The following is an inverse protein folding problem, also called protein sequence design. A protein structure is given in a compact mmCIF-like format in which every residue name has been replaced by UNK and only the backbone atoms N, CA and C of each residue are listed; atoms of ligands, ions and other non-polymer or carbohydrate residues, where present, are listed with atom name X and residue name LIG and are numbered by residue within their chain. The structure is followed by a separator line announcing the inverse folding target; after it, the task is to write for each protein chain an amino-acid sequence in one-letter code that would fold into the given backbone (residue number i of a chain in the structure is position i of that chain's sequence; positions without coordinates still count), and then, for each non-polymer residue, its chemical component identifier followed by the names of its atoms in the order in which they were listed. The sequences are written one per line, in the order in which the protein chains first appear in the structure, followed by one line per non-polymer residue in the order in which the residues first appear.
data_IF_111757480205
#
_entry.id   IF_111757480205
#
_cell.length_a   1.000
_cell.length_b   1.000
_cell.length_c   1.000
_cell.angle_alpha   90.00
_cell.angle_beta   90.00
_cell.angle_gamma   90.00
#
_symmetry.space_group_name_H-M   'P 1'
#
loop_
_entity.id
_entity.type
_entity.pdbx_description
1 polymer ?
#
# COMPACT_ATOMS: atom_id res chain seq x y z
N UNK A 1 15.76 -14.47 4.64
CA UNK A 1 15.88 -13.31 4.11
C UNK A 1 14.37 -12.62 4.21
N UNK A 2 14.01 -11.96 4.75
CA UNK A 2 12.92 -11.34 4.40
C UNK A 2 12.88 -10.50 3.47
N UNK A 3 11.88 -11.31 2.74
CA UNK A 3 11.91 -10.62 0.70
C UNK A 3 10.65 -9.31 1.02
N UNK A 4 11.55 -7.87 1.40
CA UNK A 4 10.58 -6.41 1.28
C UNK A 4 10.75 -6.01 0.02
N UNK A 5 9.26 -5.75 -0.20
CA UNK A 5 9.08 -4.60 -1.49
C UNK A 5 8.11 -3.05 -1.05
N UNK A 6 8.83 -2.44 -2.19
CA UNK A 6 8.09 -0.75 -2.11
C UNK A 6 6.91 -0.59 -2.08
N UNK A 7 5.90 -0.12 -1.32
CA UNK A 7 4.42 0.23 -1.40
C UNK A 7 4.48 1.66 -0.83
N UNK A 8 2.90 2.08 -1.63
CA UNK A 8 2.59 3.54 -1.61
C UNK A 8 1.11 3.54 -1.07
N UNK A 9 0.99 4.22 -0.52
CA UNK A 9 -0.51 4.65 -0.24
C UNK A 9 -0.79 5.78 -1.16
N UNK A 10 -2.19 5.35 -1.46
CA UNK A 10 -2.80 6.07 -2.46
C UNK A 10 -3.61 6.92 -1.76
N UNK A 11 -3.56 8.33 -2.09
CA UNK A 11 -4.26 9.61 -1.63
C UNK A 11 -5.90 10.33 -2.36
N UNK A 12 -6.82 10.84 -2.07
CA UNK A 12 -7.98 10.89 -2.48
C UNK A 12 -7.34 13.06 -2.23
N UNK A 13 -7.32 13.77 -3.08
CA UNK A 13 -7.68 15.02 -3.14
C UNK A 13 -9.11 15.47 -2.37
N UNK A 14 -9.18 15.83 -1.34
CA UNK A 14 -10.78 16.15 -1.08
C UNK A 14 -11.44 17.23 -1.68
N UNK A 15 -12.59 17.58 -2.78
CA UNK A 15 -12.58 18.68 -3.37
C UNK A 15 -12.85 20.02 -2.86
N UNK A 16 -13.32 19.90 -1.58
CA UNK A 16 -13.93 20.91 -1.13
C UNK A 16 -12.55 21.57 -0.31
N UNK A 17 -12.03 21.01 0.39
CA UNK A 17 -10.58 21.47 1.20
C UNK A 17 -9.07 21.35 0.40
N UNK A 18 -9.39 20.75 -0.53
CA UNK A 18 -8.03 20.83 -1.55
C UNK A 18 -7.10 19.55 -0.49
N UNK A 19 -6.79 19.16 0.47
CA UNK A 19 -6.37 18.50 1.21
C UNK A 19 -6.17 16.50 1.06
N UNK A 20 -4.78 16.09 1.02
CA UNK A 20 -4.40 14.97 0.71
C UNK A 20 -5.51 14.03 1.71
N UNK A 21 -6.12 13.30 1.72
CA UNK A 21 -6.50 12.18 2.48
C UNK A 21 -6.60 10.71 2.39
N UNK A 22 -5.93 9.62 3.36
CA UNK A 22 -5.73 8.19 3.06
C UNK A 22 -6.78 7.74 2.55
N UNK A 23 -6.99 7.09 0.94
CA UNK A 23 -7.94 6.09 0.40
C UNK A 23 -8.51 5.06 1.09
N UNK A 24 -7.26 4.43 2.07
CA UNK A 24 -7.41 2.78 2.62
C UNK A 24 -6.98 2.20 1.60
N UNK A 25 -6.05 2.65 0.56
CA UNK A 25 -5.60 1.36 -0.36
C UNK A 25 -3.79 1.56 -0.60
N UNK A 26 -2.98 0.14 -0.32
CA UNK A 26 -1.99 0.26 -0.22
C UNK A 26 -1.25 -0.58 -1.41
N UNK A 27 -0.61 -0.16 -2.05
CA UNK A 27 0.21 -0.91 -3.19
C UNK A 27 1.32 -0.51 -4.20
N UNK A 28 2.11 -1.43 -4.85
CA UNK A 28 3.06 -1.15 -5.21
C UNK A 28 3.29 -0.21 -6.89
N UNK A 29 3.68 0.50 -6.32
CA UNK A 29 3.61 1.96 -8.02
C UNK A 29 3.70 1.08 -9.15
N UNK A 30 3.99 0.13 -9.17
CA UNK A 30 3.64 -0.06 -11.18
C UNK A 30 1.71 -0.95 -10.98
N UNK A 31 1.22 -1.43 -9.87
CA UNK A 31 -0.14 -1.73 -9.64
C UNK A 31 -0.95 -0.17 -9.36
N UNK A 32 -0.30 0.89 -8.46
CA UNK A 32 -1.43 1.82 -8.25
C UNK A 32 -1.58 2.93 -9.95
N UNK A 33 0.29 3.37 -10.58
CA UNK A 33 -0.05 3.72 -11.90
C UNK A 33 -0.73 2.80 -13.04
N UNK A 34 -1.05 1.83 -13.06
CA UNK A 34 -1.75 0.67 -13.68
C UNK A 34 -2.94 1.46 -14.21
N UNK A 35 -3.71 1.30 -12.43
CA UNK A 35 -5.03 1.64 -12.24
C UNK A 35 -5.40 3.12 -11.89
N UNK A 36 -4.49 3.97 -12.54
CA UNK A 36 -4.55 5.08 -12.14
C UNK A 36 -4.18 6.30 -10.86
N UNK A 37 -3.84 5.59 -9.82
CA UNK A 37 -4.44 6.33 -8.34
C UNK A 37 -3.01 7.51 -8.41
N UNK A 38 -3.87 8.54 -7.67
CA UNK A 38 -2.50 9.79 -6.97
C UNK A 38 -1.68 9.01 -6.09
N UNK A 39 -0.79 9.09 -5.79
CA UNK A 39 0.21 8.79 -5.47
C UNK A 39 0.66 9.71 -4.36
N UNK A 40 0.98 9.74 -2.93
CA UNK A 40 1.46 10.47 -2.06
C UNK A 40 3.25 10.15 -1.76
N UNK A 41 4.19 10.97 -3.20
CA UNK A 41 5.44 10.60 -3.05
C UNK A 41 6.39 10.65 -1.63
N UNK A 42 5.82 11.15 -0.42
CA UNK A 42 5.91 11.03 0.70
C UNK A 42 5.63 10.08 1.27
N UNK A 43 4.78 9.03 1.28
CA UNK A 43 3.94 7.92 2.18
C UNK A 43 4.64 6.73 1.20
N UNK A 44 5.74 7.02 1.48
CA UNK A 44 6.24 5.06 0.71
C UNK A 44 6.57 4.34 2.32
N UNK A 45 6.70 3.31 1.95
CA UNK A 45 6.75 2.46 3.48
C UNK A 45 6.88 0.84 2.45
N UNK A 46 7.63 0.25 3.05
CA UNK A 46 8.09 -1.20 3.15
C UNK A 46 7.35 -2.56 3.60
N UNK A 47 6.79 -3.28 2.83
CA UNK A 47 6.44 -4.79 3.48
C UNK A 47 6.96 -5.72 2.96
N UNK A 48 6.60 -7.27 3.40
CA UNK A 48 6.92 -8.58 2.94
C UNK A 48 6.58 -8.53 1.65
N UNK A 49 7.20 -9.06 0.91
CA UNK A 49 6.17 -9.70 -0.49
C UNK A 49 5.14 -9.95 -0.52
N UNK A 50 5.21 -11.39 0.83
CA UNK A 50 3.93 -12.65 0.84
C UNK A 50 2.71 -11.56 1.18
N UNK A 51 2.96 -10.04 1.39
CA UNK A 51 1.73 -9.44 1.64
C UNK A 51 1.03 -9.30 0.72
N UNK A 52 1.98 -8.62 -0.47
CA UNK A 52 1.43 -8.60 -1.58
C UNK A 52 0.30 -9.40 -2.04
N UNK A 53 -0.82 -9.32 -2.77
CA UNK A 53 -1.24 -9.95 -3.94
C UNK A 53 -0.99 -10.05 -5.08
N UNK A 54 -1.52 -10.89 -5.87
CA UNK A 54 -1.64 -11.05 -7.57
C UNK A 54 -1.28 -10.04 -8.14
N UNK A 55 -2.38 -8.88 -7.59
CA UNK A 55 -2.34 -7.57 -8.40
C UNK A 55 -1.87 -6.46 -8.20
N UNK A 56 -0.69 -6.74 -7.22
CA UNK A 56 0.20 -6.04 -6.56
C UNK A 56 -0.14 -5.16 -5.48
N UNK A 57 -1.20 -5.11 -4.91
CA UNK A 57 -1.95 -4.59 -3.68
C UNK A 57 -1.63 -5.31 -2.22
N UNK A 58 -1.19 -4.51 -1.25
CA UNK A 58 -1.13 -5.06 -0.17
C UNK A 58 -2.93 -5.76 0.28
N UNK A 59 -2.79 -6.83 0.92
CA UNK A 59 -3.81 -7.59 1.39
C UNK A 59 -3.82 -7.88 2.83
N UNK A 60 -4.64 -7.78 3.66
CA UNK A 60 -4.44 -8.12 5.37
C UNK A 60 -4.93 -9.64 5.00
N UNK A 61 -5.80 -10.18 4.49
CA UNK A 61 -5.72 -11.52 5.00
C UNK A 61 -4.89 -12.44 4.45
N UNK A 62 -3.25 -12.03 3.51
CA UNK A 62 -1.92 -12.37 3.27
C UNK A 62 -1.04 -12.26 4.89
N UNK A 63 -1.70 -11.06 5.44
CA UNK A 63 -0.51 -10.80 6.71
C UNK A 63 -1.35 -12.06 7.83
N UNK A 64 -2.53 -12.11 7.89
CA UNK A 64 -3.20 -12.83 8.89
C UNK A 64 -2.68 -14.20 8.49
N UNK A 65 -2.15 -14.79 7.78
CA UNK A 65 -1.29 -15.85 7.43
C UNK A 65 -0.17 -16.38 8.17
N UNK A 66 0.67 -14.71 8.33
CA UNK A 66 1.47 -15.02 9.14
C UNK A 66 2.10 -14.20 10.53
N UNK A 67 1.33 -14.63 11.22
CA UNK A 67 0.96 -13.95 12.80
C UNK A 67 2.26 -13.40 13.72
N UNK A 68 3.30 -13.93 12.75
CA UNK A 68 4.29 -13.77 13.96
C UNK A 68 5.35 -12.03 13.17
N UNK A 69 4.99 -11.43 12.56
CA UNK A 69 5.79 -10.12 12.64
C UNK A 69 4.87 -8.74 12.81
N UNK A 70 4.05 -8.71 13.12
CA UNK A 70 3.81 -7.92 14.14
C UNK A 70 3.27 -7.80 15.93
N UNK A 71 4.36 -7.37 16.28
CA UNK A 71 3.93 -7.14 17.90
C UNK A 71 3.63 -5.49 17.90
N UNK A 72 2.24 -5.14 18.25
CA UNK A 72 1.96 -3.75 18.80
C UNK A 72 2.67 -3.60 20.35
#
# INVERSE_FOLDING_TARGET
MLNVIEVFDVIQRDPETGRSMWAGLTGTRMALKRDGHALDPKAMTYCPAEWIDERGYFNTDLVHQHPRLWGI
#
